data_IF_734730473132
#
_entry.id   IF_734730473132
#
_cell.length_a   1.000
_cell.length_b   1.000
_cell.length_c   1.000
_cell.angle_alpha   90.00
_cell.angle_beta   90.00
_cell.angle_gamma   90.00
#
_symmetry.space_group_name_H-M   'P 1'
#
loop_
_entity.id
_entity.type
_entity.pdbx_description
1 polymer ?
#
# COMPACT_ATOMS: atom_id res chain seq x y z
N UNK A 1 -42.46 -64.45 -48.14
CA UNK A 1 -41.41 -64.01 -47.63
C UNK A 1 -41.26 -62.81 -47.28
N UNK A 2 -41.41 -62.18 -46.11
CA UNK A 2 -41.35 -61.01 -45.66
C UNK A 2 -39.82 -60.36 -45.54
N UNK A 3 -38.91 -59.96 -45.54
CA UNK A 3 -37.55 -59.62 -45.51
C UNK A 3 -37.55 -58.33 -44.24
N UNK A 4 -37.57 -59.09 -43.00
CA UNK A 4 -37.31 -57.77 -42.23
C UNK A 4 -35.96 -57.18 -42.22
N UNK A 5 -35.50 -55.83 -42.68
CA UNK A 5 -34.25 -55.42 -42.79
C UNK A 5 -34.30 -54.32 -41.22
N UNK A 6 -33.66 -55.12 -40.35
CA UNK A 6 -33.39 -53.78 -39.26
C UNK A 6 -32.12 -53.05 -39.51
N UNK A 7 -32.64 -51.73 -39.68
CA UNK A 7 -31.46 -50.93 -39.49
C UNK A 7 -30.98 -50.60 -38.49
N UNK A 8 -29.73 -50.90 -37.89
CA UNK A 8 -29.13 -50.50 -36.71
C UNK A 8 -28.82 -49.23 -36.82
N UNK A 9 -29.25 -47.95 -36.30
CA UNK A 9 -28.65 -46.36 -36.32
C UNK A 9 -27.54 -46.41 -35.02
N UNK A 10 -26.65 -46.30 -35.29
CA UNK A 10 -25.22 -46.02 -34.62
C UNK A 10 -25.48 -44.80 -34.20
N UNK A 11 -25.37 -44.18 -32.77
CA UNK A 11 -25.55 -42.87 -32.48
C UNK A 11 -24.09 -42.95 -31.65
N UNK A 12 -23.81 -41.58 -32.62
CA UNK A 12 -22.26 -41.29 -32.39
C UNK A 12 -22.22 -40.46 -31.13
N UNK A 13 -22.20 -40.13 -30.21
CA UNK A 13 -22.43 -39.22 -28.67
C UNK A 13 -20.77 -38.96 -29.26
N UNK A 14 -20.85 -37.94 -29.84
CA UNK A 14 -19.78 -37.22 -29.81
C UNK A 14 -19.99 -35.85 -28.37
N UNK A 15 -18.46 -37.04 -27.68
CA UNK A 15 -18.20 -35.82 -26.58
C UNK A 15 -17.64 -34.74 -26.79
N UNK A 16 -18.75 -33.73 -26.42
CA UNK A 16 -17.59 -32.30 -26.47
C UNK A 16 -16.70 -32.78 -25.59
N UNK A 17 -15.12 -32.59 -25.77
CA UNK A 17 -14.32 -32.20 -24.58
C UNK A 17 -14.17 -30.75 -24.64
N UNK A 18 -15.24 -30.11 -23.84
CA UNK A 18 -14.41 -28.72 -23.42
C UNK A 18 -13.13 -28.77 -22.50
N UNK A 19 -12.22 -28.56 -23.27
CA UNK A 19 -10.81 -28.49 -23.05
C UNK A 19 -10.70 -26.92 -22.92
N UNK A 20 -11.14 -26.74 -21.81
CA UNK A 20 -10.97 -25.48 -20.81
C UNK A 20 -9.47 -25.21 -21.09
N UNK A 21 -8.65 -24.24 -21.94
CA UNK A 21 -7.64 -24.17 -21.35
C UNK A 21 -7.03 -23.93 -20.11
N UNK A 22 -5.95 -24.15 -19.70
CA UNK A 22 -5.48 -23.72 -18.21
C UNK A 22 -5.37 -22.64 -18.05
N UNK A 23 -6.16 -21.68 -17.07
CA UNK A 23 -6.27 -20.92 -16.58
C UNK A 23 -4.84 -20.13 -16.20
N UNK A 24 -4.78 -19.11 -16.75
CA UNK A 24 -3.26 -18.10 -16.69
C UNK A 24 -3.30 -17.91 -15.11
N UNK A 25 -2.17 -17.99 -14.58
CA UNK A 25 -2.09 -17.62 -13.30
C UNK A 25 -2.12 -16.02 -13.21
N UNK A 26 -2.28 -15.20 -12.02
CA UNK A 26 -2.25 -13.42 -12.09
C UNK A 26 -0.67 -12.99 -12.63
N UNK A 27 0.35 -13.49 -12.88
CA UNK A 27 1.34 -12.99 -13.64
C UNK A 27 1.57 -13.33 -15.26
N UNK A 28 1.26 -14.72 -15.50
CA UNK A 28 0.99 -14.83 -16.94
C UNK A 28 -0.47 -14.08 -17.56
N UNK A 29 -1.31 -13.64 -16.52
CA UNK A 29 -2.53 -13.12 -16.92
C UNK A 29 -1.77 -11.98 -17.40
N UNK A 30 -1.13 -11.50 -16.30
CA UNK A 30 -0.51 -9.44 -16.69
C UNK A 30 0.59 -9.50 -17.69
N UNK A 31 1.27 -10.31 -17.78
CA UNK A 31 2.38 -11.01 -18.82
C UNK A 31 1.44 -10.59 -20.63
N UNK A 32 0.46 -11.26 -20.54
CA UNK A 32 0.06 -11.47 -21.60
C UNK A 32 -0.88 -10.41 -22.28
N UNK A 33 -1.72 -9.39 -21.31
CA UNK A 33 -2.57 -8.39 -21.95
C UNK A 33 -1.57 -7.29 -21.82
N UNK A 34 -0.36 -7.15 -22.33
CA UNK A 34 0.69 -6.17 -22.43
C UNK A 34 0.63 -4.84 -22.24
N UNK A 35 -0.36 -4.19 -21.17
CA UNK A 35 -0.65 -3.07 -20.45
C UNK A 35 -0.05 -2.92 -19.38
N UNK A 36 0.33 -3.73 -18.85
CA UNK A 36 1.51 -3.92 -17.68
C UNK A 36 2.56 -4.13 -17.70
N UNK A 37 3.82 -3.51 -18.38
CA UNK A 37 4.98 -4.22 -18.30
C UNK A 37 5.85 -3.63 -17.49
N UNK A 38 5.61 -2.34 -17.27
CA UNK A 38 5.98 -1.51 -15.87
C UNK A 38 5.41 -2.29 -14.54
N UNK A 39 4.47 -2.83 -14.44
CA UNK A 39 3.93 -3.80 -13.19
C UNK A 39 4.81 -4.81 -13.54
N UNK A 40 4.99 -5.36 -14.43
CA UNK A 40 5.48 -6.86 -14.56
C UNK A 40 7.12 -6.56 -13.96
N UNK A 41 8.07 -6.04 -14.57
CA UNK A 41 9.14 -5.34 -14.56
C UNK A 41 9.45 -5.33 -12.99
N UNK A 42 8.70 -4.45 -12.18
CA UNK A 42 8.46 -3.70 -10.85
C UNK A 42 8.03 -5.14 -9.99
N UNK A 43 7.80 -6.19 -10.10
CA UNK A 43 6.97 -7.29 -9.37
C UNK A 43 8.60 -8.06 -10.41
N UNK A 44 9.11 -8.68 -10.93
CA UNK A 44 10.55 -9.13 -11.54
C UNK A 44 11.33 -8.40 -9.95
N UNK A 45 12.05 -6.76 -10.18
CA UNK A 45 13.04 -6.64 -9.47
C UNK A 45 12.68 -6.57 -8.06
N UNK A 46 11.65 -6.88 -7.22
CA UNK A 46 11.01 -7.04 -6.12
C UNK A 46 11.31 -8.57 -5.65
N UNK A 47 11.62 -9.28 -6.84
CA UNK A 47 11.48 -10.88 -6.57
C UNK A 47 10.23 -11.57 -5.86
N UNK A 48 8.91 -10.51 -6.11
CA UNK A 48 7.80 -11.71 -5.93
C UNK A 48 6.87 -11.93 -6.91
N UNK A 49 7.40 -12.23 -8.12
CA UNK A 49 7.21 -13.38 -9.14
C UNK A 49 6.49 -14.79 -8.62
N UNK A 50 7.60 -15.71 -7.36
CA UNK A 50 6.95 -16.80 -7.07
C UNK A 50 5.96 -16.55 -6.31
N UNK A 51 5.90 -15.20 -5.17
CA UNK A 51 4.71 -14.92 -4.30
C UNK A 51 3.53 -14.98 -4.96
N UNK A 52 3.34 -14.43 -6.03
CA UNK A 52 2.27 -14.37 -7.02
C UNK A 52 1.77 -15.47 -7.99
N UNK A 53 2.78 -16.43 -8.26
CA UNK A 53 2.20 -17.37 -8.86
C UNK A 53 1.57 -18.36 -8.16
N UNK A 54 2.41 -18.35 -6.52
CA UNK A 54 1.46 -19.41 -5.36
C UNK A 54 0.19 -19.74 -5.22
N UNK A 55 0.18 -20.23 -4.55
CA UNK A 55 -1.30 -21.03 -3.79
C UNK A 55 -2.06 -19.72 -3.21
N UNK A 56 -2.83 -18.93 -4.20
CA UNK A 56 -3.73 -18.17 -3.50
C UNK A 56 -4.83 -18.69 -2.68
N UNK A 57 -5.75 -18.07 -2.62
CA UNK A 57 -6.47 -17.13 -3.66
C UNK A 57 -5.99 -15.80 -3.49
N UNK A 58 -5.68 -14.73 -4.15
CA UNK A 58 -5.18 -13.44 -4.63
C UNK A 58 -6.20 -12.18 -4.90
N UNK A 59 -6.40 -11.26 -4.71
CA UNK A 59 -6.83 -10.25 -5.23
C UNK A 59 -6.08 -8.83 -5.56
N UNK A 60 -5.38 -9.08 -6.96
CA UNK A 60 -4.76 -7.59 -6.95
C UNK A 60 -5.02 -6.77 -8.17
N UNK A 61 -4.91 -5.27 -7.51
CA UNK A 61 -5.53 -3.95 -8.14
C UNK A 61 -4.08 -3.65 -8.98
N UNK A 62 -4.04 -3.93 -10.35
CA UNK A 62 -2.98 -3.62 -11.20
C UNK A 62 -2.81 -2.60 -11.84
N UNK A 63 -2.22 -1.65 -11.73
CA UNK A 63 -2.60 -0.27 -12.39
C UNK A 63 -1.68 -0.72 -13.61
N UNK A 64 -2.23 0.10 -15.02
CA UNK A 64 -1.87 0.30 -16.58
C UNK A 64 -0.02 0.71 -16.73
N UNK A 65 0.35 0.73 -17.28
CA UNK A 65 1.42 1.62 -18.09
C UNK A 65 0.92 3.11 -17.80
N UNK A 66 0.05 3.69 -18.23
CA UNK A 66 -0.90 4.88 -18.02
C UNK A 66 -0.79 5.62 -16.71
N UNK A 67 -1.10 4.60 -15.93
CA UNK A 67 -0.86 4.81 -14.22
C UNK A 67 0.32 5.04 -13.64
N UNK A 68 1.53 4.40 -14.25
CA UNK A 68 2.81 4.47 -13.61
C UNK A 68 3.26 5.97 -14.21
N UNK A 69 2.51 6.11 -15.75
CA UNK A 69 2.96 7.91 -16.15
C UNK A 69 2.16 8.61 -15.87
N UNK A 70 1.29 8.30 -14.97
CA UNK A 70 0.80 9.78 -14.21
C UNK A 70 2.11 10.21 -12.61
N UNK A 71 2.66 8.93 -12.53
CA UNK A 71 3.71 9.59 -11.47
C UNK A 71 4.88 10.20 -11.80
N UNK A 72 5.21 11.67 -10.83
CA UNK A 72 6.14 12.36 -11.23
C UNK A 72 7.70 11.57 -12.13
N UNK A 73 7.96 12.13 -13.05
CA UNK A 73 9.30 11.72 -13.39
C UNK A 73 10.18 11.09 -12.89
N UNK A 74 11.02 10.34 -13.53
CA UNK A 74 12.00 9.71 -12.04
C UNK A 74 11.58 8.84 -11.18
N UNK A 75 10.58 8.61 -10.71
CA UNK A 75 9.68 8.13 -9.51
C UNK A 75 9.96 6.74 -9.84
N UNK A 76 9.32 6.04 -10.83
CA UNK A 76 9.65 4.47 -11.40
C UNK A 76 10.78 4.18 -11.45
N UNK A 77 11.99 4.90 -12.09
CA UNK A 77 13.16 4.45 -12.07
C UNK A 77 13.83 4.15 -11.02
N UNK A 78 13.41 5.33 -10.00
CA UNK A 78 13.87 5.56 -8.40
C UNK A 78 13.66 4.08 -7.41
N UNK A 79 12.20 3.72 -8.13
CA UNK A 79 11.83 2.52 -7.27
C UNK A 79 12.68 1.26 -7.74
N UNK A 80 12.73 0.75 -9.09
CA UNK A 80 13.63 -0.17 -9.50
C UNK A 80 15.09 0.04 -8.95
N UNK A 81 15.32 1.16 -8.68
CA UNK A 81 17.08 0.81 -8.06
C UNK A 81 17.15 -0.20 -6.79
N UNK A 82 18.15 -0.63 -6.36
CA UNK A 82 18.05 -2.19 -5.35
C UNK A 82 18.35 -1.31 -3.91
N UNK A 83 18.46 0.15 -3.96
CA UNK A 83 18.51 0.63 -2.59
C UNK A 83 16.63 0.66 -2.06
N UNK A 84 16.07 1.12 -3.48
CA UNK A 84 14.82 1.12 -2.67
C UNK A 84 13.95 0.21 -2.76
N UNK A 85 14.55 -1.46 -2.73
CA UNK A 85 13.80 -2.51 -3.57
C UNK A 85 12.65 -2.82 -2.00
N UNK A 86 12.90 -2.58 -1.14
CA UNK A 86 11.99 -2.52 0.30
C UNK A 86 11.10 -1.54 0.08
N UNK A 87 10.99 0.01 -0.39
CA UNK A 87 9.53 0.39 -0.65
C UNK A 87 9.08 0.09 -2.07
N UNK A 88 9.83 -0.48 -2.97
CA UNK A 88 9.01 -1.55 -4.10
C UNK A 88 7.92 -2.50 -3.76
N UNK A 89 8.77 -3.17 -3.10
CA UNK A 89 7.65 -4.46 -1.97
C UNK A 89 6.64 -3.79 -1.66
N UNK A 90 7.11 -2.88 -0.60
CA UNK A 90 5.50 -2.42 -0.11
C UNK A 90 5.13 -1.36 -0.50
N UNK A 91 5.12 -0.81 -1.82
CA UNK A 91 4.03 -0.66 -2.86
C UNK A 91 3.44 -1.75 -3.27
N UNK A 92 3.97 -2.58 -3.95
CA UNK A 92 3.44 -4.04 -4.74
C UNK A 92 2.68 -4.41 -3.52
N UNK A 93 3.19 -4.69 -2.46
CA UNK A 93 2.44 -5.98 -1.24
C UNK A 93 0.75 -4.73 -1.58
N UNK A 94 0.90 -3.61 -1.42
CA UNK A 94 -0.33 -3.08 -1.19
C UNK A 94 -1.19 -3.27 -1.97
N UNK A 95 -1.07 -3.17 -3.19
CA UNK A 95 -1.95 -3.47 -4.34
C UNK A 95 -2.39 -5.22 -4.21
N UNK A 96 -2.27 -6.01 -3.34
CA UNK A 96 -2.38 -7.52 -2.91
C UNK A 96 -3.27 -7.44 -1.90
N UNK A 97 -4.37 -8.29 -2.17
CA UNK A 97 -5.47 -8.82 -0.88
C UNK A 97 -5.45 -9.99 -1.12
N UNK A 98 -5.01 -10.65 0.03
CA UNK A 98 -5.68 -12.11 0.37
C UNK A 98 -6.84 -12.19 0.08
N UNK A 99 -7.03 -13.06 -0.54
CA UNK A 99 -8.43 -13.82 -1.01
C UNK A 99 -8.88 -13.45 -2.26
N UNK A 100 -10.25 -13.79 -2.56
CA UNK A 100 -10.53 -13.79 -3.76
C UNK A 100 -12.04 -12.85 -3.76
N UNK A 101 -12.06 -11.53 -4.10
CA UNK A 101 -13.28 -10.43 -3.77
C UNK A 101 -13.13 -9.86 -5.04
N UNK A 102 -14.21 -10.34 -5.55
CA UNK A 102 -14.57 -9.48 -6.84
C UNK A 102 -15.62 -8.56 -6.50
N UNK A 103 -15.65 -7.87 -7.84
CA UNK A 103 -16.37 -5.87 -7.69
C UNK A 103 -17.48 -6.65 -7.13
N UNK A 104 -18.54 -7.07 -6.92
CA UNK A 104 -19.65 -7.29 -6.94
C UNK A 104 -19.32 -7.40 -4.97
N UNK A 105 -18.04 -8.12 -4.23
CA UNK A 105 -17.90 -8.09 -3.37
C UNK A 105 -17.49 -7.26 -2.64
N UNK A 106 -16.46 -6.80 -3.70
CA UNK A 106 -15.82 -5.17 -3.14
C UNK A 106 -16.62 -4.08 -2.85
N UNK A 107 -17.99 -3.59 -3.87
CA UNK A 107 -18.99 -2.86 -3.26
C UNK A 107 -19.20 -2.72 -2.32
N UNK A 108 -19.19 -4.17 -1.49
CA UNK A 108 -20.59 -3.79 -0.17
C UNK A 108 -19.36 -4.11 1.09
N UNK A 109 -17.87 -3.91 0.68
CA UNK A 109 -16.74 -3.68 2.05
C UNK A 109 -16.18 -1.83 1.93
N UNK A 110 -16.49 -1.13 3.07
CA UNK A 110 -15.73 -0.20 2.90
C UNK A 110 -14.32 0.11 2.94
N UNK A 111 -13.45 -1.20 3.34
CA UNK A 111 -12.08 -0.98 3.55
C UNK A 111 -11.33 -2.84 3.12
N UNK A 112 -10.44 -2.85 2.94
CA UNK A 112 -9.68 -4.26 2.52
C UNK A 112 -8.46 -4.19 3.38
N UNK A 113 -7.65 -4.81 4.21
CA UNK A 113 -6.74 -5.60 4.65
C UNK A 113 -5.85 -5.55 3.52
N UNK A 114 -4.74 -5.19 3.00
CA UNK A 114 -3.82 -5.50 2.21
C UNK A 114 -2.70 -6.63 2.83
N UNK A 115 -1.81 -7.28 1.96
CA UNK A 115 -0.70 -7.98 2.13
C UNK A 115 0.49 -7.73 2.57
N UNK A 116 0.05 -5.91 2.56
CA UNK A 116 1.30 -4.66 3.20
C UNK A 116 1.00 -4.83 4.81
N UNK A 117 -0.49 -5.05 4.93
CA UNK A 117 -0.96 -5.30 6.53
C UNK A 117 -1.58 -3.65 6.44
N UNK A 118 -1.66 -2.69 5.54
CA UNK A 118 -2.39 -1.65 5.45
C UNK A 118 -3.47 -1.45 5.19
N UNK A 119 -4.73 -0.65 5.19
CA UNK A 119 -5.95 -1.43 4.34
C UNK A 119 -6.06 -0.29 3.40
N UNK A 120 -6.48 -0.34 2.32
CA UNK A 120 -7.11 0.60 0.94
C UNK A 120 -8.48 0.82 1.22
N UNK A 121 -8.97 1.89 1.11
CA UNK A 121 -10.35 2.45 1.55
C UNK A 121 -11.42 1.78 -0.23
N UNK A 122 -12.76 1.26 0.36
CA UNK A 122 -13.19 0.67 -1.08
C UNK A 122 -14.47 1.63 -1.06
N UNK A 123 -14.80 2.30 -2.53
CA UNK A 123 -16.29 3.05 -2.36
C UNK A 123 -16.55 2.69 -3.34
N UNK A 124 -18.03 2.23 -3.93
CA UNK A 124 -18.99 2.54 -5.14
C UNK A 124 -18.64 4.01 -5.36
N UNK A 125 -18.59 4.02 -6.66
CA UNK A 125 -18.77 5.09 -7.69
C UNK A 125 -19.07 5.23 -9.16
N UNK A 126 -20.84 5.34 -8.97
CA UNK A 126 -21.47 4.88 -10.25
C UNK A 126 -21.86 3.74 -10.32
N UNK A 127 -21.13 3.14 -11.75
CA UNK A 127 -20.95 1.39 -11.71
C UNK A 127 -19.48 1.19 -11.87
N UNK A 128 -18.77 1.89 -10.90
CA UNK A 128 -17.38 0.98 -11.03
C UNK A 128 -17.01 1.25 -9.83
N UNK A 129 -15.78 0.94 -9.03
CA UNK A 129 -15.19 1.14 -7.81
C UNK A 129 -14.28 1.82 -7.63
N UNK A 130 -13.61 3.08 -6.56
CA UNK A 130 -13.11 3.91 -6.59
C UNK A 130 -12.05 2.97 -5.29
N UNK A 131 -10.79 2.99 -5.38
CA UNK A 131 -9.80 2.06 -4.20
C UNK A 131 -8.92 3.11 -4.33
N UNK A 132 -9.02 3.53 -2.74
CA UNK A 132 -8.53 4.95 -2.18
C UNK A 132 -8.77 5.99 -3.13
N UNK A 133 -8.29 6.67 -4.08
CA UNK A 133 -8.14 7.57 -5.33
C UNK A 133 -8.19 7.12 -6.75
N UNK A 134 -8.24 5.21 -7.00
CA UNK A 134 -7.60 5.04 -7.89
C UNK A 134 -9.32 4.37 -8.32
N UNK A 135 -9.62 4.61 -10.11
CA UNK A 135 -10.96 3.99 -10.34
C UNK A 135 -10.58 2.80 -11.03
N UNK A 136 -11.19 1.83 -10.68
CA UNK A 136 -11.61 0.38 -11.51
C UNK A 136 -11.46 0.48 -12.89
N UNK A 137 -11.00 0.59 -13.66
CA UNK A 137 -11.58 0.28 -15.12
C UNK A 137 -11.30 -0.71 -15.94
N UNK A 138 -11.47 -2.07 -15.36
CA UNK A 138 -11.68 -3.18 -15.66
C UNK A 138 -11.59 -4.23 -14.47
N UNK A 139 -12.32 -4.76 -14.02
CA UNK A 139 -13.24 -5.58 -13.03
C UNK A 139 -13.14 -7.04 -12.91
N UNK A 140 -12.68 -7.71 -12.52
CA UNK A 140 -13.31 -9.34 -12.08
C UNK A 140 -12.30 -10.03 -13.39
N UNK A 141 -10.87 -9.58 -13.85
CA UNK A 141 -10.54 -10.57 -14.84
C UNK A 141 -9.94 -12.09 -13.43
N UNK A 142 -10.76 -12.97 -14.24
CA UNK A 142 -10.93 -14.13 -13.56
C UNK A 142 -9.22 -14.85 -13.79
N UNK A 143 -7.84 -15.16 -12.88
CA UNK A 143 -7.04 -16.48 -13.55
C UNK A 143 -7.11 -17.79 -12.50
N UNK A 144 -6.13 -18.69 -12.65
CA UNK A 144 -6.25 -19.52 -11.63
C UNK A 144 -6.27 -19.22 -10.33
N UNK A 145 -5.14 -18.64 -9.51
CA UNK A 145 -4.60 -18.22 -8.12
C UNK A 145 -5.42 -17.07 -7.94
N UNK A 146 -6.19 -16.34 -8.56
CA UNK A 146 -6.71 -15.34 -8.12
C UNK A 146 -7.99 -14.23 -9.01
N UNK A 147 -7.99 -13.11 -8.54
CA UNK A 147 -8.75 -12.10 -9.95
C UNK A 147 -7.53 -10.40 -9.57
N UNK A 148 -7.95 -10.15 -10.52
CA UNK A 148 -7.38 -8.66 -11.17
C UNK A 148 -8.29 -8.27 -11.14
N UNK A 149 -8.24 -6.65 -11.03
CA UNK A 149 -8.91 -5.72 -10.88
C UNK A 149 -8.13 -4.32 -11.80
N UNK A 150 -8.30 -3.98 -12.28
CA UNK A 150 -7.53 -3.19 -13.26
C UNK A 150 -7.20 -1.27 -12.84
N UNK A 151 -6.53 -0.92 -12.53
CA UNK A 151 -7.11 0.52 -12.10
C UNK A 151 -5.83 1.79 -12.54
N UNK A 152 -6.34 2.71 -12.87
CA UNK A 152 -6.07 3.93 -13.28
C UNK A 152 -4.92 4.49 -12.28
N UNK A 153 -4.73 4.32 -11.95
CA UNK A 153 -3.81 5.18 -10.89
C UNK A 153 -2.78 3.91 -10.43
N UNK A 154 -1.78 4.14 -9.53
CA UNK A 154 -0.33 3.76 -8.63
C UNK A 154 -1.53 3.75 -7.06
N UNK A 155 -1.59 2.75 -6.24
CA UNK A 155 -2.07 3.03 -4.92
C UNK A 155 -0.45 3.13 -4.07
N UNK A 156 -0.21 4.40 -3.73
CA UNK A 156 0.44 4.70 -3.28
C UNK A 156 0.59 4.03 -1.45
N UNK A 157 0.77 3.07 -1.10
CA UNK A 157 0.56 3.05 0.27
C UNK A 157 1.12 3.99 1.24
N UNK A 158 -0.09 5.05 1.78
CA UNK A 158 0.09 6.18 2.78
C UNK A 158 0.98 5.62 3.39
N UNK A 159 1.95 6.02 3.29
CA UNK A 159 3.01 6.51 4.76
C UNK A 159 1.64 7.07 5.64
N UNK A 160 1.16 6.46 6.70
CA UNK A 160 0.63 6.43 7.73
C UNK A 160 0.72 8.23 8.09
N UNK A 161 -0.34 9.55 7.32
CA UNK A 161 -0.45 10.22 7.17
C UNK A 161 -0.11 11.15 8.12
N UNK A 162 -0.46 10.60 8.97
CA UNK A 162 -0.43 10.85 10.40
C UNK A 162 1.36 10.72 11.15
N UNK A 163 1.77 9.38 10.72
CA UNK A 163 3.20 9.08 11.19
C UNK A 163 4.46 9.47 10.40
N UNK A 164 4.09 9.39 9.18
CA UNK A 164 4.62 10.28 7.77
C UNK A 164 5.40 11.72 8.75
N UNK A 165 3.83 12.70 8.80
CA UNK A 165 4.02 13.93 8.87
C UNK A 165 4.34 14.51 10.28
N UNK A 166 4.05 13.59 11.35
CA UNK A 166 4.38 13.34 13.00
C UNK A 166 6.04 13.61 12.78
N UNK A 167 7.00 12.60 11.59
CA UNK A 167 8.05 12.43 11.62
C UNK A 167 8.55 13.51 10.59
N UNK A 168 8.41 14.18 9.62
CA UNK A 168 8.71 15.29 9.01
C UNK A 168 8.94 16.68 10.26
N UNK A 169 7.62 16.84 10.80
CA UNK A 169 7.72 17.86 12.20
C UNK A 169 9.19 17.42 13.42
N UNK A 170 9.23 16.28 13.51
CA UNK A 170 9.64 15.87 14.15
C UNK A 170 11.95 16.29 13.80
N UNK A 171 11.85 15.62 12.48
CA UNK A 171 13.22 15.54 11.96
C UNK A 171 13.41 17.41 11.39
N UNK A 172 12.39 18.14 10.75
CA UNK A 172 12.48 19.27 10.99
C UNK A 172 12.89 20.46 12.09
N UNK A 173 12.31 19.73 13.28
CA UNK A 173 12.27 20.12 14.43
C UNK A 173 13.80 19.85 15.19
N UNK A 174 14.28 18.89 14.83
CA UNK A 174 15.74 18.20 14.88
C UNK A 174 16.88 18.85 14.39
N UNK A 175 16.81 19.07 12.81
CA UNK A 175 17.47 20.01 11.96
C UNK A 175 17.68 21.22 12.17
N UNK A 176 16.84 21.53 12.73
CA UNK A 176 16.83 23.67 13.20
C UNK A 176 17.15 23.57 14.89
N UNK A 177 16.80 22.58 15.16
CA UNK A 177 17.31 22.50 17.33
C UNK A 177 19.00 22.56 17.38
N UNK A 178 19.48 21.36 16.77
CA UNK A 178 20.25 20.98 16.73
C UNK A 178 21.77 22.45 16.76
N UNK A 179 21.50 22.40 15.74
CA UNK A 179 22.64 23.65 15.00
C UNK A 179 22.54 24.77 16.82
N UNK A 180 21.24 25.41 17.16
CA UNK A 180 20.74 26.36 17.89
C UNK A 180 21.41 26.00 19.34
N UNK A 181 21.29 24.24 19.41
CA UNK A 181 22.01 24.04 20.77
C UNK A 181 23.33 23.82 20.76
N UNK A 182 23.79 23.94 19.79
CA UNK A 182 25.46 23.74 19.75
C UNK A 182 25.97 25.58 19.95
N UNK A 183 25.37 26.07 19.45
CA UNK A 183 25.70 27.17 19.83
C UNK A 183 25.50 27.92 21.08
N UNK A 184 24.88 27.22 21.76
CA UNK A 184 24.33 27.91 23.30
C UNK A 184 23.05 28.40 23.60
N UNK A 185 22.46 28.18 22.20
CA UNK A 185 20.73 29.25 22.26
C UNK A 185 20.23 28.10 23.01
N UNK A 186 20.40 27.57 24.04
CA UNK A 186 18.95 26.37 24.27
C UNK A 186 17.42 27.05 24.70
N UNK A 187 17.36 28.32 25.06
CA UNK A 187 15.87 29.13 25.29
C UNK A 187 15.01 28.56 23.67
N UNK A 188 16.20 29.08 22.80
CA UNK A 188 15.77 28.90 21.29
C UNK A 188 15.36 27.67 20.81
N UNK A 189 16.27 26.40 21.13
CA UNK A 189 16.08 25.21 21.20
C UNK A 189 15.06 24.17 21.71
N UNK A 190 14.86 25.45 23.29
CA UNK A 190 13.63 24.42 23.58
C UNK A 190 12.53 24.88 22.99
N UNK A 191 12.53 26.43 22.91
CA UNK A 191 11.01 26.73 22.18
C UNK A 191 10.95 26.09 20.62
N UNK A 192 11.60 25.70 20.06
CA UNK A 192 11.37 25.14 18.86
C UNK A 192 11.40 23.54 18.72
N UNK A 193 11.90 22.86 19.41
CA UNK A 193 11.10 21.74 20.21
C UNK A 193 9.97 21.67 20.66
N UNK A 194 9.50 22.41 21.76
CA UNK A 194 8.23 22.80 22.44
C UNK A 194 7.38 22.71 20.78
N UNK A 195 7.36 23.86 20.34
CA UNK A 195 6.72 23.93 19.38
C UNK A 195 6.30 22.85 18.21
N UNK A 196 7.01 22.19 17.96
CA UNK A 196 6.91 20.99 17.23
C UNK A 196 5.99 19.94 17.75
N UNK A 197 6.13 20.01 19.41
CA UNK A 197 5.46 18.84 20.34
C UNK A 197 4.00 19.49 19.94
N UNK A 198 3.65 20.61 20.26
CA UNK A 198 2.35 20.77 20.09
C UNK A 198 1.74 20.90 18.49
N UNK A 199 2.70 20.93 17.63
CA UNK A 199 2.25 20.36 16.34
C UNK A 199 1.22 19.43 16.40
N UNK A 200 2.58 18.35 16.78
CA UNK A 200 2.24 16.93 16.82
C UNK A 200 0.98 16.47 17.41
N UNK A 201 0.79 17.29 18.61
CA UNK A 201 -0.50 16.94 18.98
C UNK A 201 -1.68 17.45 18.36
N UNK A 202 -1.09 18.81 17.94
CA UNK A 202 -2.88 19.60 16.77
C UNK A 202 -2.80 18.24 15.46
N UNK A 203 -1.96 17.57 15.40
CA UNK A 203 -1.87 16.49 13.77
C UNK A 203 -2.47 15.33 13.98
N UNK A 204 -2.00 14.98 14.90
CA UNK A 204 -2.08 13.57 15.25
C UNK A 204 -3.59 13.49 16.66
N UNK A 205 -3.99 12.02 16.58
CA UNK A 205 -5.51 11.42 17.41
C UNK A 205 -5.02 10.32 17.43
N UNK A 206 -5.55 9.85 18.99
CA UNK A 206 -4.94 9.00 19.53
C UNK A 206 -5.34 7.61 18.96
N UNK A 207 -6.59 7.85 17.68
CA UNK A 207 -6.79 6.46 16.95
C UNK A 207 -5.26 6.36 15.78
N UNK A 208 -4.70 7.50 15.29
CA UNK A 208 -4.09 7.78 14.23
C UNK A 208 -2.34 7.43 14.16
N UNK A 209 -1.94 7.65 15.99
CA UNK A 209 -0.79 7.75 16.48
C UNK A 209 -0.59 7.64 18.07
N UNK A 210 -1.11 6.78 18.84
CA UNK A 210 -1.71 6.32 19.74
C UNK A 210 -0.04 6.50 20.70
N UNK A 211 1.28 6.15 20.07
CA UNK A 211 2.50 6.09 20.74
C UNK A 211 3.27 7.74 20.58
N UNK A 212 3.01 8.38 19.69
CA UNK A 212 3.40 9.63 19.21
C UNK A 212 2.50 10.53 20.56
N UNK A 213 1.05 10.38 20.20
CA UNK A 213 0.34 10.95 21.24
C UNK A 213 0.30 10.81 22.82
N UNK A 214 1.04 9.60 23.38
CA UNK A 214 1.61 9.56 24.77
C UNK A 214 2.90 10.23 25.02
N UNK A 215 3.85 9.65 23.96
CA UNK A 215 4.70 10.28 24.35
C UNK A 215 5.36 11.62 24.21
N UNK A 216 4.71 12.53 23.41
CA UNK A 216 4.63 13.89 23.02
C UNK A 216 3.81 14.76 24.23
N UNK A 217 2.56 14.20 24.66
CA UNK A 217 1.82 14.91 26.01
C UNK A 217 2.67 14.39 27.01
N UNK A 218 3.17 13.67 27.34
CA UNK A 218 3.84 13.29 28.98
C UNK A 218 5.34 14.15 28.51
N UNK A 219 5.93 13.94 27.34
CA UNK A 219 7.16 15.21 27.40
C UNK A 219 6.91 16.53 27.24
N UNK A 220 5.91 17.26 26.95
CA UNK A 220 5.80 18.77 26.66
C UNK A 220 5.01 18.73 28.20
N UNK A 221 4.66 18.38 29.00
CA UNK A 221 4.17 18.07 30.15
C UNK A 221 5.23 18.39 31.14
N UNK A 222 6.22 17.40 30.94
CA UNK A 222 7.33 17.67 31.79
C UNK A 222 8.72 18.20 30.65
N UNK A 223 8.55 18.62 30.40
CA UNK A 223 8.78 19.99 29.84
C UNK A 223 8.50 21.27 30.41
N UNK A 224 7.16 21.31 30.54
CA UNK A 224 6.93 22.97 31.49
C UNK A 224 7.12 23.27 32.42
N UNK A 225 7.36 22.21 33.28
CA UNK A 225 7.50 22.28 34.54
C UNK A 225 8.84 22.12 35.24
N UNK A 226 9.72 21.65 34.11
CA UNK A 226 11.46 22.22 34.00
C UNK A 226 11.80 23.76 33.80
N UNK A 227 12.19 24.67 34.76
CA UNK A 227 12.85 26.17 34.53
C UNK A 227 13.86 26.05 33.66
N UNK A 228 14.95 25.05 33.34
CA UNK A 228 16.03 25.07 32.18
C UNK A 228 15.83 24.90 31.07
N UNK A 229 16.28 25.65 30.80
CA UNK A 229 15.88 25.59 28.85
C UNK A 229 16.94 24.17 28.51
N UNK A 230 17.71 23.83 28.83
CA UNK A 230 18.89 22.61 28.61
C UNK A 230 17.69 21.27 28.91
N UNK A 231 17.38 21.45 29.98
CA UNK A 231 16.38 20.34 30.31
C UNK A 231 15.42 19.83 29.41
N UNK A 232 14.86 21.13 29.31
CA UNK A 232 13.82 21.30 28.52
C UNK A 232 13.87 20.83 26.85
N UNK A 233 14.82 21.00 26.64
CA UNK A 233 15.10 20.55 25.23
C UNK A 233 15.54 18.88 24.94
N UNK A 234 16.49 18.42 26.00
CA UNK A 234 16.72 17.15 26.24
C UNK A 234 15.37 16.09 26.90
N UNK A 235 14.46 16.57 27.25
CA UNK A 235 12.96 15.65 27.44
C UNK A 235 12.57 15.72 26.30
N UNK A 236 12.14 16.31 25.26
CA UNK A 236 11.98 17.02 24.13
C UNK A 236 12.79 15.85 23.25
N UNK A 237 13.94 16.41 22.75
CA UNK A 237 14.57 15.30 22.11
C UNK A 237 14.43 13.69 22.20
N UNK A 238 14.61 13.21 24.10
CA UNK A 238 14.50 12.34 24.18
C UNK A 238 13.05 11.70 23.62
N UNK A 239 11.88 12.17 23.56
CA UNK A 239 10.88 12.01 23.24
C UNK A 239 10.71 11.96 21.70
N UNK A 240 10.93 12.72 20.81
CA UNK A 240 11.54 12.62 19.41
C UNK A 240 12.20 11.25 18.98
N UNK A 241 13.33 11.12 19.25
CA UNK A 241 14.30 9.63 19.33
C UNK A 241 13.23 8.83 19.60
N UNK A 242 12.19 8.54 20.55
CA UNK A 242 12.20 7.73 21.02
C UNK A 242 10.53 7.61 19.71
N UNK A 243 9.41 8.24 19.45
CA UNK A 243 8.94 7.93 18.41
C UNK A 243 10.13 8.14 16.85
N UNK A 244 10.77 8.56 16.49
CA UNK A 244 11.23 8.24 15.46
C UNK A 244 11.82 6.55 15.21
N UNK A 245 12.42 6.20 16.49
CA UNK A 245 13.01 4.84 16.53
C UNK A 245 11.40 3.73 16.69
N UNK A 246 10.36 3.93 17.06
CA UNK A 246 8.94 3.57 16.92
C UNK A 246 8.24 3.05 15.89
N UNK A 247 8.88 4.19 14.78
CA UNK A 247 8.19 4.55 13.50
C UNK A 247 8.93 3.44 12.27
N UNK A 248 10.25 2.75 12.80
CA UNK A 248 11.03 1.83 11.81
C UNK A 248 10.59 0.36 12.13
#
# INVERSE_FOLDING_TARGET
MKRIITSVTSLLIIGSLLSGAPKKDIVDTAVGAGSFKTLVAAVKAAGLVDTLKGKGPFTVFAPTDEAFAKLPKGTVESLLKPENKQKLVSILTYHVVAGKVKAKKAAKLDSAKTVNGAEITIKPSGKTLLINKSKVVKADIMTSNGVIHVIDAVLIPGSKKSASHTNEIIEKAIHHGVPLFNSGHHSKTAAVYMKAGHQVLGQCSSKTCPVAMKTIKTALHKASSERCPTSQSWIMRKAFDHILASAN
#
